data_IF_466241220873
#
_entry.id   IF_466241220873
#
_cell.length_a   1.000
_cell.length_b   1.000
_cell.length_c   1.000
_cell.angle_alpha   90.00
_cell.angle_beta   90.00
_cell.angle_gamma   90.00
#
_symmetry.space_group_name_H-M   'P 1'
#
loop_
_entity.id
_entity.type
_entity.pdbx_description
1 polymer ?
#
# COMPACT_ATOMS: atom_id res chain seq x y z
N UNK A 1 -27.86 63.63 -27.41
CA UNK A 1 -27.74 62.85 -26.33
C UNK A 1 -27.18 61.68 -26.17
N UNK A 2 -26.67 61.24 -26.33
CA UNK A 2 -24.99 60.78 -25.49
C UNK A 2 -25.04 60.25 -24.43
N UNK A 3 -25.31 59.00 -24.55
CA UNK A 3 -24.82 58.34 -23.10
C UNK A 3 -24.03 56.65 -23.55
N UNK A 4 -22.66 56.91 -23.48
CA UNK A 4 -21.52 56.15 -23.61
C UNK A 4 -21.21 55.05 -22.84
N UNK A 5 -20.44 53.83 -23.32
CA UNK A 5 -20.17 52.33 -22.72
C UNK A 5 -19.52 52.73 -21.26
N UNK A 6 -19.95 52.26 -20.34
CA UNK A 6 -19.86 52.19 -19.07
C UNK A 6 -18.11 51.04 -19.02
N UNK A 7 -16.88 51.97 -18.74
CA UNK A 7 -15.76 50.95 -19.12
C UNK A 7 -16.03 50.06 -17.48
N UNK A 8 -15.60 49.08 -17.81
CA UNK A 8 -15.13 47.89 -16.43
C UNK A 8 -13.59 48.34 -15.84
N UNK A 9 -13.74 48.56 -14.49
CA UNK A 9 -12.44 49.09 -14.16
C UNK A 9 -11.65 47.43 -13.95
N UNK A 10 -10.37 47.85 -13.75
CA UNK A 10 -9.42 46.04 -14.02
C UNK A 10 -9.10 46.35 -12.77
N UNK A 11 -9.23 45.04 -12.35
CA UNK A 11 -8.91 44.99 -10.52
C UNK A 11 -7.43 44.81 -10.69
N UNK A 12 -6.67 45.26 -9.22
CA UNK A 12 -5.55 45.29 -9.55
C UNK A 12 -4.74 43.63 -8.95
N UNK A 13 -3.56 44.10 -9.79
CA UNK A 13 -3.01 42.65 -9.86
C UNK A 13 -2.57 42.49 -8.46
N UNK A 14 -2.41 41.57 -7.45
CA UNK A 14 -1.84 40.95 -6.61
C UNK A 14 -0.32 40.17 -6.70
N UNK A 15 0.51 41.01 -6.57
CA UNK A 15 1.76 40.52 -6.51
C UNK A 15 2.21 39.76 -5.88
N UNK A 16 3.64 38.21 -6.17
CA UNK A 16 3.45 37.30 -5.49
C UNK A 16 4.25 37.42 -4.27
N UNK A 17 4.29 37.15 -3.13
CA UNK A 17 5.22 36.85 -1.74
C UNK A 17 6.88 36.64 -2.25
N UNK A 18 7.56 37.27 -1.92
CA UNK A 18 8.64 36.70 -1.78
C UNK A 18 8.86 35.97 -0.78
N UNK A 19 9.25 34.60 -1.45
CA UNK A 19 9.83 33.32 -0.51
C UNK A 19 11.14 33.76 0.08
N UNK A 20 11.09 33.87 1.68
CA UNK A 20 12.42 34.38 2.27
C UNK A 20 13.34 33.24 1.84
N UNK A 21 14.77 33.85 2.05
CA UNK A 21 16.13 32.90 1.79
C UNK A 21 16.32 32.45 2.93
N UNK A 22 16.22 30.68 3.12
CA UNK A 22 16.46 29.83 4.38
C UNK A 22 17.81 30.15 5.52
N UNK A 23 17.53 30.66 6.68
CA UNK A 23 18.53 31.08 7.05
C UNK A 23 19.78 30.59 7.60
N UNK A 24 21.05 31.47 7.81
CA UNK A 24 22.59 30.76 7.71
C UNK A 24 22.56 29.58 8.70
N UNK A 25 21.85 29.62 9.73
CA UNK A 25 21.68 28.53 10.75
C UNK A 25 20.99 27.47 10.13
N UNK A 26 19.90 27.52 9.48
CA UNK A 26 19.00 26.58 8.58
C UNK A 26 19.92 25.86 7.74
N UNK A 27 20.63 26.69 6.89
CA UNK A 27 21.80 26.01 6.02
C UNK A 27 22.98 24.97 6.67
N UNK A 28 23.41 25.59 7.77
CA UNK A 28 24.08 24.85 8.35
C UNK A 28 23.50 23.87 9.12
N UNK A 29 22.58 23.58 9.73
CA UNK A 29 21.91 22.54 10.32
C UNK A 29 21.70 21.86 8.99
N UNK A 30 21.28 21.75 7.89
CA UNK A 30 21.19 21.08 6.48
C UNK A 30 22.42 20.94 6.23
N UNK A 31 23.64 21.23 6.54
CA UNK A 31 24.90 21.02 6.15
C UNK A 31 25.35 19.95 7.33
N UNK A 32 25.21 19.84 8.31
CA UNK A 32 25.22 19.04 9.24
C UNK A 32 24.59 17.85 9.03
N UNK A 33 23.82 17.93 8.60
CA UNK A 33 22.32 16.32 8.45
C UNK A 33 23.19 15.98 7.41
N UNK A 34 23.88 16.61 6.18
CA UNK A 34 24.35 15.98 5.10
C UNK A 34 25.83 15.76 5.13
N UNK A 35 26.65 15.91 6.43
CA UNK A 35 28.02 15.77 6.84
C UNK A 35 27.84 14.30 7.61
N UNK A 36 26.64 14.02 8.62
CA UNK A 36 26.80 12.85 9.41
C UNK A 36 26.25 11.59 8.64
N UNK A 37 26.58 11.55 7.24
CA UNK A 37 25.92 9.90 7.18
C UNK A 37 27.25 9.10 7.58
N UNK A 38 26.96 8.31 8.68
CA UNK A 38 27.26 7.43 9.07
C UNK A 38 27.52 6.75 8.03
N UNK A 39 28.84 6.47 7.37
CA UNK A 39 28.89 5.12 6.06
C UNK A 39 28.07 4.09 6.07
N UNK A 40 27.78 3.62 5.67
CA UNK A 40 26.33 2.78 5.72
C UNK A 40 26.85 1.56 5.98
N UNK A 41 27.12 0.77 6.25
CA UNK A 41 27.70 -0.37 6.12
C UNK A 41 26.37 -0.95 5.33
N UNK A 42 26.92 -1.46 4.35
CA UNK A 42 26.11 -1.31 3.30
C UNK A 42 26.40 -3.34 3.57
N UNK A 43 25.00 -3.64 3.76
CA UNK A 43 25.10 -4.96 4.23
C UNK A 43 24.84 -6.13 2.83
N UNK A 44 24.52 -5.26 1.79
CA UNK A 44 24.51 -6.35 0.73
C UNK A 44 25.37 -6.75 0.43
N UNK A 45 25.69 -8.37 0.56
CA UNK A 45 26.86 -9.00 -0.28
C UNK A 45 26.37 -9.26 -1.80
N UNK A 46 27.63 -9.02 -2.65
CA UNK A 46 27.18 -9.51 -3.95
C UNK A 46 26.72 -10.70 -4.28
N UNK A 47 26.37 -11.43 -2.95
CA UNK A 47 25.72 -12.83 -3.10
C UNK A 47 24.66 -12.75 -3.18
N UNK A 48 24.45 -11.66 -2.32
CA UNK A 48 22.63 -11.91 -1.98
C UNK A 48 21.67 -11.75 -3.08
N UNK A 49 20.19 -12.61 -2.23
CA UNK A 49 19.48 -12.73 -3.37
C UNK A 49 18.11 -11.94 -2.69
N UNK A 50 18.11 -10.53 -3.27
CA UNK A 50 17.27 -9.59 -2.98
C UNK A 50 15.44 -9.74 -3.42
N UNK A 51 14.99 -9.80 -2.39
CA UNK A 51 13.47 -9.42 -2.92
C UNK A 51 12.83 -8.10 -2.66
N UNK A 52 11.87 -7.35 -3.31
CA UNK A 52 11.50 -6.15 -2.95
C UNK A 52 10.09 -6.10 -2.23
N UNK A 53 9.75 -5.86 -1.52
CA UNK A 53 8.42 -6.21 -0.96
C UNK A 53 7.26 -4.93 -0.44
N UNK A 54 6.05 -4.66 -0.99
CA UNK A 54 5.35 -3.81 -0.93
C UNK A 54 3.86 -4.19 -0.71
N UNK A 55 3.10 -2.91 -0.15
CA UNK A 55 1.51 -3.45 0.29
C UNK A 55 0.57 -2.96 -0.50
N UNK A 56 -1.01 -3.07 -0.86
CA UNK A 56 -1.29 -2.04 -1.63
C UNK A 56 -2.95 -2.06 -0.52
N UNK A 57 -3.66 -1.12 -0.02
CA UNK A 57 -4.79 -1.38 0.51
C UNK A 57 -4.70 -1.13 1.73
N UNK A 58 -4.06 -0.17 2.15
CA UNK A 58 -3.87 0.10 3.96
C UNK A 58 -5.21 1.02 4.46
N UNK A 59 -5.05 2.10 3.49
CA UNK A 59 -6.30 3.34 3.57
C UNK A 59 -7.42 3.15 3.30
N UNK A 60 -8.00 1.79 2.69
CA UNK A 60 -9.84 1.49 2.03
C UNK A 60 -10.40 1.18 3.25
N UNK A 61 -11.49 1.45 3.36
CA UNK A 61 -12.71 0.77 4.16
C UNK A 61 -13.17 -0.08 4.40
N UNK A 62 -12.79 -0.76 2.91
CA UNK A 62 -13.46 -1.80 2.23
C UNK A 62 -12.07 -3.04 2.21
N UNK A 63 -12.23 -4.15 1.68
CA UNK A 63 -11.09 -5.25 0.81
C UNK A 63 -10.28 -5.59 2.34
N UNK A 64 -9.35 -6.68 1.66
CA UNK A 64 -8.27 -6.78 2.41
C UNK A 64 -7.26 -5.85 2.15
N UNK A 65 -5.83 -5.87 3.30
CA UNK A 65 -4.38 -5.48 2.74
C UNK A 65 -3.57 -6.78 2.06
N UNK A 66 -3.48 -6.25 0.78
CA UNK A 66 -2.55 -7.35 0.10
C UNK A 66 -0.61 -6.66 -0.44
N UNK A 67 -0.45 -7.57 0.22
CA UNK A 67 1.50 -7.60 -0.15
C UNK A 67 2.28 -8.23 -0.90
N UNK A 68 2.80 -8.18 -1.89
CA UNK A 68 3.29 -9.03 -3.06
C UNK A 68 5.50 -9.00 -2.39
N UNK A 69 5.46 -9.92 -2.33
CA UNK A 69 7.08 -9.77 -2.22
C UNK A 69 7.96 -9.68 -3.92
N UNK A 70 9.21 -9.37 -4.78
CA UNK A 70 9.44 -10.08 -6.04
C UNK A 70 10.47 -9.83 -5.88
N UNK A 71 11.66 -11.12 -5.94
CA UNK A 71 12.96 -11.62 -6.65
C UNK A 71 12.78 -11.15 -8.21
N UNK A 72 13.52 -10.40 -8.28
CA UNK A 72 13.83 -9.84 -10.52
C UNK A 72 15.31 -10.61 -10.44
N UNK A 73 15.05 -10.76 -11.87
CA UNK A 73 16.00 -11.95 -12.50
C UNK A 73 16.79 -10.60 -12.93
N UNK A 74 18.29 -10.09 -12.89
CA UNK A 74 19.55 -9.92 -13.48
C UNK A 74 19.49 -9.93 -14.86
N UNK A 75 19.26 -11.21 -15.57
CA UNK A 75 19.47 -11.34 -16.44
C UNK A 75 18.33 -11.19 -17.52
N UNK A 76 16.60 -11.32 -16.98
CA UNK A 76 15.78 -10.67 -17.64
C UNK A 76 15.60 -8.85 -17.44
N UNK A 77 16.24 -8.23 -17.08
CA UNK A 77 15.74 -6.72 -16.82
C UNK A 77 14.14 -6.59 -17.46
N UNK A 78 13.26 -5.49 -16.53
CA UNK A 78 12.26 -5.31 -16.74
C UNK A 78 12.27 -3.37 -16.96
N UNK A 79 12.18 -3.08 -18.01
CA UNK A 79 11.81 -1.83 -18.83
C UNK A 79 10.46 -0.74 -18.56
N UNK A 80 10.33 0.41 -17.66
CA UNK A 80 9.47 1.08 -17.03
C UNK A 80 8.95 0.98 -15.81
N UNK A 81 9.70 -0.16 -14.85
CA UNK A 81 9.43 -0.09 -13.68
C UNK A 81 9.38 1.57 -12.64
N UNK A 82 8.73 1.74 -11.93
CA UNK A 82 8.29 3.34 -11.10
C UNK A 82 7.12 3.16 -10.56
N UNK A 83 6.95 4.26 -9.58
CA UNK A 83 5.90 4.43 -8.67
C UNK A 83 4.66 3.69 -9.34
N UNK A 84 4.08 2.61 -8.85
CA UNK A 84 2.77 2.00 -9.47
C UNK A 84 1.49 2.75 -9.43
N UNK A 85 2.07 4.39 -8.52
CA UNK A 85 1.06 5.42 -8.33
C UNK A 85 0.47 6.38 -9.92
N UNK A 86 2.19 6.43 -9.86
CA UNK A 86 2.63 7.25 -11.42
C UNK A 86 2.17 6.61 -12.47
N UNK A 87 1.94 5.16 -12.39
CA UNK A 87 1.87 4.36 -13.87
C UNK A 87 0.05 3.93 -14.34
N UNK A 88 -0.79 4.23 -15.62
CA UNK A 88 -1.64 4.17 -15.78
C UNK A 88 -2.35 2.88 -15.42
N UNK A 89 -3.73 2.39 -15.33
CA UNK A 89 -4.06 1.43 -15.32
C UNK A 89 -3.36 0.04 -16.45
N UNK A 90 -3.60 0.80 -17.70
CA UNK A 90 -3.22 -0.91 -18.33
C UNK A 90 -1.86 -0.57 -18.83
N UNK A 91 -1.07 0.50 -18.19
CA UNK A 91 0.40 0.30 -18.22
C UNK A 91 1.33 -0.50 -16.73
N UNK A 92 0.09 -0.59 -15.72
CA UNK A 92 0.44 -1.49 -14.91
C UNK A 92 0.31 -3.29 -15.31
N UNK A 93 -1.03 -3.14 -15.69
CA UNK A 93 -1.27 -4.37 -15.98
C UNK A 93 -0.33 -5.02 -16.88
N UNK A 94 0.39 -4.00 -17.84
CA UNK A 94 1.48 -4.60 -18.79
C UNK A 94 2.70 -5.06 -18.13
N UNK A 95 2.76 -4.60 -17.20
CA UNK A 95 4.38 -4.34 -16.73
C UNK A 95 3.87 -5.30 -15.37
N UNK A 96 2.50 -6.16 -14.69
CA UNK A 96 2.58 -7.16 -14.04
C UNK A 96 2.60 -8.50 -14.78
N UNK A 97 2.23 -8.62 -16.17
CA UNK A 97 2.64 -9.84 -17.04
C UNK A 97 4.08 -10.27 -17.02
N UNK A 98 4.72 -9.04 -17.37
CA UNK A 98 6.12 -9.34 -17.79
C UNK A 98 6.95 -9.24 -15.99
N UNK A 99 6.11 -8.59 -14.87
CA UNK A 99 7.35 -9.03 -13.75
C UNK A 99 6.90 -10.30 -13.56
N UNK A 100 5.76 -10.98 -13.98
CA UNK A 100 5.55 -12.20 -13.19
C UNK A 100 6.25 -13.69 -14.34
N UNK A 101 6.22 -12.89 -15.38
CA UNK A 101 7.00 -13.34 -16.45
C UNK A 101 8.57 -13.74 -16.12
N UNK A 102 9.31 -12.75 -16.35
CA UNK A 102 10.60 -12.56 -16.01
C UNK A 102 11.19 -12.43 -14.58
N UNK A 103 10.37 -12.40 -13.72
CA UNK A 103 11.13 -12.62 -12.31
C UNK A 103 11.61 -13.65 -11.64
N UNK A 104 12.35 -14.20 -10.98
CA UNK A 104 13.33 -15.57 -10.62
C UNK A 104 11.94 -16.45 -9.73
N UNK A 105 11.30 -15.06 -8.80
CA UNK A 105 10.30 -15.80 -7.83
C UNK A 105 9.58 -14.31 -7.40
N UNK A 106 8.17 -14.82 -7.43
CA UNK A 106 7.36 -13.96 -6.85
C UNK A 106 5.90 -14.61 -5.93
N UNK A 107 5.56 -13.60 -5.03
CA UNK A 107 4.20 -14.30 -4.25
C UNK A 107 3.34 -13.01 -3.86
N UNK A 108 2.09 -13.14 -3.57
CA UNK A 108 1.29 -12.34 -3.34
C UNK A 108 0.32 -12.91 -2.10
N UNK A 109 0.59 -12.06 -0.99
CA UNK A 109 -0.27 -12.87 0.24
C UNK A 109 -0.98 -11.15 0.78
N UNK A 110 -2.28 -11.75 1.46
CA UNK A 110 -2.76 -10.65 2.20
C UNK A 110 -3.42 -10.92 3.55
N UNK A 111 -4.06 -10.30 4.12
CA UNK A 111 -4.58 -9.87 5.58
C UNK A 111 -5.62 -9.52 5.00
N UNK A 112 -6.64 -10.49 5.83
CA UNK A 112 -8.23 -10.23 6.00
C UNK A 112 -9.10 -8.86 6.58
N UNK A 113 -9.76 -8.71 6.05
CA UNK A 113 -11.12 -7.64 7.05
C UNK A 113 -10.88 -8.08 8.34
N UNK A 114 -11.02 -9.33 8.99
CA UNK A 114 -11.04 -9.66 10.15
C UNK A 114 -9.61 -9.86 10.63
N UNK A 115 -8.75 -10.54 10.25
CA UNK A 115 -7.02 -10.16 10.91
C UNK A 115 -7.08 -8.28 10.95
N UNK A 116 -7.30 -7.38 9.89
CA UNK A 116 -7.25 -6.01 10.23
C UNK A 116 -7.91 -5.68 10.97
N UNK A 117 -8.98 -5.86 11.69
CA UNK A 117 -9.99 -5.87 12.76
C UNK A 117 -9.66 -6.33 14.09
N UNK A 118 -8.50 -7.30 13.64
CA UNK A 118 -8.15 -7.59 15.29
C UNK A 118 -7.12 -7.26 15.26
N UNK A 119 -5.80 -7.20 14.17
CA UNK A 119 -4.40 -6.81 14.60
C UNK A 119 -4.23 -5.30 14.51
N UNK A 120 -5.06 -4.48 13.97
CA UNK A 120 -5.00 -2.96 13.57
C UNK A 120 -4.45 -3.58 12.18
N UNK A 121 -4.30 -1.92 11.08
CA UNK A 121 -4.03 -2.19 9.74
C UNK A 121 -2.40 -1.84 10.25
N UNK A 122 -1.64 -1.56 10.58
CA UNK A 122 -0.24 -1.55 11.13
C UNK A 122 0.27 -3.39 10.59
N UNK A 123 -0.02 -4.07 12.04
CA UNK A 123 0.10 -5.03 12.54
C UNK A 123 -0.25 -5.94 11.06
N UNK A 124 -1.68 -5.89 10.35
CA UNK A 124 -2.18 -6.63 9.41
C UNK A 124 -1.15 -6.56 7.96
N UNK A 125 -0.51 -5.27 7.78
CA UNK A 125 0.51 -4.76 6.72
C UNK A 125 1.55 -6.20 7.08
N UNK A 126 2.02 -5.82 8.34
CA UNK A 126 3.37 -6.29 8.57
C UNK A 126 3.07 -8.40 8.79
N UNK A 127 1.98 -8.37 8.76
CA UNK A 127 1.43 -10.01 8.54
C UNK A 127 1.18 -10.29 6.94
N UNK A 128 0.59 -9.43 6.13
CA UNK A 128 0.65 -10.20 4.77
C UNK A 128 2.04 -9.70 3.98
N UNK A 129 2.96 -8.73 4.16
CA UNK A 129 4.27 -8.50 4.20
C UNK A 129 5.29 -9.87 4.46
N UNK A 130 4.59 -10.09 5.72
CA UNK A 130 5.62 -11.47 6.69
C UNK A 130 5.38 -12.64 5.07
N UNK A 131 4.25 -13.25 5.27
CA UNK A 131 3.26 -14.13 4.45
C UNK A 131 3.88 -14.25 3.12
N UNK A 132 3.77 -12.85 2.35
CA UNK A 132 4.48 -12.95 0.79
C UNK A 132 5.84 -13.14 0.91
N UNK A 133 6.72 -12.77 2.08
CA UNK A 133 8.42 -13.34 1.83
C UNK A 133 8.62 -14.75 2.08
N UNK A 134 7.93 -15.34 2.98
CA UNK A 134 7.96 -16.59 3.32
C UNK A 134 7.44 -17.54 2.34
N UNK A 135 6.32 -17.01 1.52
CA UNK A 135 5.50 -18.11 -0.09
C UNK A 135 6.08 -17.77 -1.24
N UNK A 136 7.41 -17.26 -0.84
CA UNK A 136 8.35 -17.15 -1.98
C UNK A 136 8.88 -18.45 -2.45
N UNK A 137 8.74 -19.24 -4.03
CA UNK A 137 9.51 -20.38 -4.16
C UNK A 137 11.07 -20.19 -3.76
N UNK A 138 11.59 -19.06 -3.47
CA UNK A 138 13.20 -18.97 -3.69
C UNK A 138 13.35 -18.25 -2.48
N UNK A 139 14.06 -18.53 -1.30
CA UNK A 139 14.52 -18.11 -0.03
C UNK A 139 15.42 -16.98 -0.44
N UNK A 140 14.87 -15.35 -0.55
CA UNK A 140 15.83 -14.29 -0.16
C UNK A 140 16.97 -13.97 0.91
N UNK A 141 17.70 -14.12 0.64
CA UNK A 141 19.08 -13.18 1.69
C UNK A 141 18.71 -12.10 2.31
N UNK A 142 17.97 -11.26 1.88
CA UNK A 142 18.15 -10.20 2.23
C UNK A 142 16.61 -9.54 1.47
N UNK A 143 15.13 -8.97 2.38
CA UNK A 143 14.18 -8.34 2.00
C UNK A 143 14.07 -6.79 2.02
N UNK A 144 14.08 -6.03 1.33
CA UNK A 144 13.71 -4.22 0.93
C UNK A 144 12.24 -4.10 1.23
N UNK A 145 11.90 -3.81 2.29
CA UNK A 145 10.73 -3.49 2.75
C UNK A 145 10.30 -2.17 2.09
N UNK A 146 9.18 -1.82 1.78
CA UNK A 146 8.86 -0.37 1.35
C UNK A 146 8.33 0.32 2.95
N UNK A 147 8.80 1.66 3.04
CA UNK A 147 8.35 1.87 4.16
C UNK A 147 9.30 2.04 5.66
N UNK A 148 9.23 2.48 6.73
CA UNK A 148 9.96 2.68 7.65
C UNK A 148 9.82 1.50 8.57
N UNK A 149 9.04 0.22 8.73
CA UNK A 149 9.20 -0.91 9.63
C UNK A 149 9.13 -2.23 8.96
N UNK A 150 10.44 -3.40 9.20
CA UNK A 150 10.18 -4.63 8.79
C UNK A 150 8.89 -5.54 9.46
N UNK A 151 8.52 -6.50 8.94
CA UNK A 151 8.08 -7.43 9.70
C UNK A 151 8.81 -8.42 10.22
N UNK A 152 8.71 -8.86 11.41
CA UNK A 152 9.35 -9.49 12.17
C UNK A 152 9.40 -11.00 11.28
N UNK A 153 10.34 -11.39 10.90
CA UNK A 153 10.83 -13.02 9.91
C UNK A 153 12.11 -13.71 10.08
N UNK A 154 12.33 -14.77 9.86
CA UNK A 154 13.75 -15.37 9.53
C UNK A 154 14.33 -14.16 8.57
N UNK A 155 14.53 -14.14 7.60
CA UNK A 155 15.18 -13.43 6.55
C UNK A 155 15.69 -11.73 7.24
N UNK A 156 16.33 -11.55 7.04
CA UNK A 156 17.63 -10.05 7.21
C UNK A 156 16.59 -9.32 6.58
N UNK A 157 15.73 -8.05 6.96
CA UNK A 157 15.15 -7.42 6.15
C UNK A 157 15.96 -5.61 6.51
N UNK A 158 15.70 -4.73 5.20
CA UNK A 158 15.96 -3.43 5.82
C UNK A 158 14.88 -2.52 5.36
N UNK A 159 14.00 -1.56 5.83
CA UNK A 159 12.94 -0.68 5.69
C UNK A 159 13.39 0.82 4.69
N UNK A 160 12.67 0.85 3.32
CA UNK A 160 13.20 1.84 2.16
C UNK A 160 12.27 3.00 2.58
N UNK A 161 12.23 3.71 2.94
CA UNK A 161 11.42 4.33 2.74
C UNK A 161 11.13 5.54 1.39
N UNK A 162 10.38 5.20 0.61
CA UNK A 162 9.68 5.37 -0.72
C UNK A 162 10.66 4.39 -1.30
N UNK A 163 10.66 3.40 -1.54
CA UNK A 163 10.89 2.03 -2.25
C UNK A 163 10.62 1.70 -3.25
N UNK A 164 9.51 2.12 -3.51
CA UNK A 164 8.89 2.58 -4.79
C UNK A 164 9.19 2.46 -6.10
N UNK A 165 9.68 4.42 -5.53
CA UNK A 165 10.64 4.81 -6.24
C UNK A 165 12.48 4.94 -6.21
N UNK A 166 12.43 3.85 -5.50
CA UNK A 166 13.84 3.43 -5.20
C UNK A 166 14.64 2.23 -5.60
N UNK A 167 14.42 1.65 -5.40
CA UNK A 167 14.32 -0.01 -5.44
C UNK A 167 13.36 -0.71 -6.58
N UNK A 168 13.88 -1.35 -7.84
CA UNK A 168 13.10 -1.99 -8.66
C UNK A 168 12.64 -2.72 -8.55
N UNK A 169 12.82 -4.19 -7.29
CA UNK A 169 11.89 -5.19 -7.08
C UNK A 169 11.15 -4.98 -5.87
N UNK A 170 11.15 -3.34 -5.14
CA UNK A 170 9.68 -2.41 -4.54
C UNK A 170 9.04 -2.30 -5.25
N UNK A 171 9.65 -1.62 -6.60
CA UNK A 171 8.51 -1.57 -7.44
C UNK A 171 7.59 -1.82 -8.58
N UNK A 172 8.36 -2.68 -8.79
CA UNK A 172 7.75 -4.64 -9.14
C UNK A 172 6.53 -4.81 -8.15
N UNK A 173 7.09 -5.18 -6.68
CA UNK A 173 6.06 -5.69 -6.06
C UNK A 173 4.60 -4.82 -5.93
N UNK A 174 5.20 -3.38 -5.52
CA UNK A 174 3.86 -2.51 -5.90
C UNK A 174 3.09 -2.54 -6.36
N UNK A 175 3.08 -3.19 -8.30
CA UNK A 175 2.64 -3.06 -9.22
C UNK A 175 1.77 -4.31 -8.71
N UNK A 176 2.75 -5.82 -8.87
CA UNK A 176 1.53 -6.85 -7.92
C UNK A 176 0.60 -6.61 -7.04
N UNK A 177 1.03 -6.19 -6.18
CA UNK A 177 0.08 -5.90 -4.69
C UNK A 177 -1.27 -4.84 -5.51
N UNK A 178 -0.78 -3.96 -6.25
CA UNK A 178 -1.94 -3.15 -6.84
C UNK A 178 -2.89 -3.72 -7.88
N UNK A 179 -2.23 -4.44 -8.81
CA UNK A 179 -3.47 -4.70 -9.43
C UNK A 179 -3.65 -5.99 -9.19
N UNK A 180 -3.29 -7.18 -8.23
CA UNK A 180 -3.78 -8.34 -7.75
C UNK A 180 -5.09 -7.69 -6.54
N UNK A 181 -4.87 -6.35 -5.91
CA UNK A 181 -5.43 -6.24 -4.90
C UNK A 181 -7.06 -5.33 -5.95
N UNK A 182 -6.29 -4.80 -6.84
CA UNK A 182 -7.59 -4.14 -7.67
C UNK A 182 -8.75 -5.05 -8.50
N UNK A 183 -8.24 -6.03 -8.56
CA UNK A 183 -8.60 -7.40 -9.83
C UNK A 183 -9.50 -7.83 -8.57
N UNK A 184 -9.23 -8.32 -7.31
CA UNK A 184 -10.08 -8.43 -5.72
C UNK A 184 -11.28 -7.73 -5.30
N UNK A 185 -10.80 -6.15 -6.00
CA UNK A 185 -12.56 -4.92 -5.79
C UNK A 185 -13.08 -5.05 -6.73
N UNK A 186 -12.83 -4.79 -7.89
CA UNK A 186 -13.65 -5.49 -9.47
C UNK A 186 -14.51 -7.19 -9.08
N UNK A 187 -13.83 -7.90 -8.40
CA UNK A 187 -14.71 -9.14 -8.07
C UNK A 187 -16.16 -8.63 -7.00
N UNK A 188 -15.44 -8.66 -5.64
CA UNK A 188 -16.06 -8.08 -4.71
C UNK A 188 -17.28 -6.63 -5.56
N UNK A 189 -17.33 -6.12 -6.07
CA UNK A 189 -18.04 -5.38 -6.85
C UNK A 189 -18.85 -5.94 -7.27
N UNK A 190 -18.66 -6.95 -7.96
CA UNK A 190 -19.98 -8.24 -8.96
C UNK A 190 -20.90 -8.79 -7.59
N UNK A 191 -20.19 -8.79 -6.66
CA UNK A 191 -21.48 -9.85 -5.29
C UNK A 191 -22.17 -8.55 -4.68
N UNK A 192 -21.35 -7.06 -4.42
CA UNK A 192 -21.94 -5.86 -3.94
C UNK A 192 -21.91 -4.64 -4.46
N UNK A 193 -22.81 -4.54 -5.37
CA UNK A 193 -22.93 -3.81 -6.46
C UNK A 193 -23.09 -2.21 -6.04
N UNK A 194 -23.87 -2.07 -5.19
CA UNK A 194 -24.13 -0.90 -4.43
C UNK A 194 -23.13 -0.16 -3.74
N UNK A 195 -22.00 -0.66 -4.01
CA UNK A 195 -21.06 0.05 -3.06
C UNK A 195 -20.23 0.39 -4.71
N UNK A 196 -19.91 0.47 -5.68
CA UNK A 196 -19.30 0.82 -6.63
C UNK A 196 -17.48 0.28 -6.37
N UNK A 197 -17.40 -0.70 -5.78
CA UNK A 197 -15.67 -1.20 -5.45
C UNK A 197 -14.65 -0.74 -6.67
N UNK A 198 -15.35 -1.10 -7.82
CA UNK A 198 -14.90 -0.79 -9.19
C UNK A 198 -14.08 0.55 -9.47
N UNK A 199 -14.76 0.95 -8.79
CA UNK A 199 -14.82 2.65 -8.74
C UNK A 199 -13.78 3.27 -8.37
N UNK A 200 -14.06 2.75 -6.92
CA UNK A 200 -13.19 3.62 -6.02
C UNK A 200 -12.00 2.53 -4.66
N UNK A 201 -11.96 1.39 -5.39
CA UNK A 201 -11.33 0.26 -4.92
C UNK A 201 -11.17 0.21 -3.48
N UNK A 202 -12.48 0.53 -2.49
CA UNK A 202 -12.61 0.24 -1.25
C UNK A 202 -12.15 1.95 -0.40
N UNK A 203 -12.04 2.96 -1.01
CA UNK A 203 -11.39 4.20 -0.10
C UNK A 203 -12.41 4.86 -0.22
N UNK A 204 -12.61 5.56 0.84
CA UNK A 204 -14.12 6.10 1.63
C UNK A 204 -14.21 7.39 0.49
N UNK A 205 -14.47 7.36 -0.66
CA UNK A 205 -15.03 8.35 -1.57
C UNK A 205 -16.38 8.92 -0.81
N UNK A 206 -16.92 10.13 -1.04
CA UNK A 206 -18.47 10.69 -0.90
C UNK A 206 -19.27 9.59 -1.46
N UNK A 207 -19.20 8.60 -2.54
CA UNK A 207 -19.92 7.70 -3.51
C UNK A 207 -19.87 6.93 -2.72
N UNK A 208 -19.04 6.13 -1.64
CA UNK A 208 -18.75 5.08 -1.05
C UNK A 208 -19.51 5.23 0.33
N UNK A 209 -19.01 6.32 0.91
CA UNK A 209 -19.86 6.90 2.26
C UNK A 209 -21.03 6.97 2.46
N UNK A 210 -21.40 7.67 1.03
CA UNK A 210 -23.01 7.72 1.24
C UNK A 210 -23.46 6.13 0.72
N UNK A 211 -23.35 4.96 0.04
CA UNK A 211 -23.52 3.70 0.14
C UNK A 211 -23.66 3.23 1.20
N UNK A 212 -22.87 3.18 2.36
CA UNK A 212 -22.58 2.76 3.90
C UNK A 212 -23.71 3.47 4.82
N UNK A 213 -24.08 4.66 4.80
CA UNK A 213 -25.17 5.44 4.45
C UNK A 213 -26.15 4.71 4.34
N UNK A 214 -26.69 4.47 3.25
CA UNK A 214 -28.02 4.09 2.60
C UNK A 214 -27.69 2.33 3.15
N UNK A 215 -27.11 1.50 2.63
CA UNK A 215 -27.33 0.28 2.43
C UNK A 215 -26.53 -0.39 3.59
N UNK A 216 -25.82 0.23 4.47
CA UNK A 216 -25.06 -0.09 5.76
C UNK A 216 -23.81 -0.99 5.65
N UNK A 217 -22.80 -1.02 6.08
CA UNK A 217 -21.87 -2.09 5.61
C UNK A 217 -22.21 -3.49 5.45
N UNK A 218 -21.10 -3.97 4.99
CA UNK A 218 -20.75 -5.90 4.16
C UNK A 218 -19.91 -5.94 5.24
N UNK A 219 -19.73 -7.64 4.87
CA UNK A 219 -18.57 -7.90 5.64
C UNK A 219 -17.20 -8.09 5.01
N UNK A 220 -17.14 -7.56 3.80
CA UNK A 220 -15.88 -6.66 3.47
C UNK A 220 -15.73 -5.37 3.49
N UNK A 221 -15.88 -5.04 5.01
CA UNK A 221 -16.19 -3.27 5.08
C UNK A 221 -15.03 -3.46 6.92
N UNK A 222 -13.92 -2.59 6.96
CA UNK A 222 -13.44 -2.93 8.36
C UNK A 222 -14.04 -2.53 9.09
N UNK A 223 -14.30 -3.14 10.34
CA UNK A 223 -15.34 -2.61 11.28
C UNK A 223 -14.63 -1.58 12.29
N UNK A 224 -13.32 -1.87 12.55
CA UNK A 224 -12.86 -0.94 12.96
C UNK A 224 -12.34 0.44 12.55
N UNK A 225 -12.73 0.45 11.60
CA UNK A 225 -12.18 2.19 10.84
C UNK A 225 -13.61 2.98 10.74
N UNK A 226 -13.23 4.01 11.35
CA UNK A 226 -14.32 5.22 12.09
C UNK A 226 -15.26 5.37 11.11
N UNK A 227 -15.51 5.85 10.39
CA UNK A 227 -17.05 5.82 9.28
C UNK A 227 -17.50 4.58 9.00
N UNK A 228 -17.23 3.58 8.80
CA UNK A 228 -17.72 2.16 8.86
C UNK A 228 -18.32 1.66 10.23
N UNK A 229 -17.61 1.52 11.47
CA UNK A 229 -17.95 1.69 12.59
C UNK A 229 -19.38 2.54 13.17
N UNK A 230 -19.16 4.14 12.76
CA UNK A 230 -20.28 4.75 12.52
C UNK A 230 -21.57 4.44 12.06
N UNK A 231 -21.64 4.18 10.90
CA UNK A 231 -22.27 3.35 9.59
C UNK A 231 -23.06 2.17 10.23
N UNK A 232 -22.08 1.04 11.00
CA UNK A 232 -22.89 -0.24 12.06
C UNK A 232 -23.86 0.39 13.00
N UNK A 233 -23.45 1.52 13.64
CA UNK A 233 -24.14 2.23 15.09
C UNK A 233 -25.42 2.55 14.16
N UNK A 234 -25.62 3.25 12.69
CA UNK A 234 -26.38 4.17 12.63
C UNK A 234 -27.69 2.81 12.27
N UNK A 235 -27.18 1.44 11.50
CA UNK A 235 -28.54 0.78 11.46
C UNK A 235 -28.56 -0.19 12.09
N UNK A 236 -28.57 -0.56 13.53
CA UNK A 236 -28.76 -1.01 14.63
C UNK A 236 -27.98 -2.20 14.42
N UNK A 237 -26.82 -2.62 13.76
CA UNK A 237 -26.11 -3.39 13.31
C UNK A 237 -24.95 -3.78 14.65
N UNK A 238 -25.25 -5.17 15.55
CA UNK A 238 -24.71 -5.27 16.47
C UNK A 238 -23.08 -5.97 15.98
N UNK A 239 -22.08 -5.01 16.21
CA UNK A 239 -20.61 -6.10 15.92
C UNK A 239 -20.49 -6.89 16.61
N UNK A 240 -20.33 -8.31 15.66
CA UNK A 240 -19.60 -9.70 16.47
C UNK A 240 -18.30 -9.19 16.93
N UNK A 241 -18.58 -9.26 18.78
CA UNK A 241 -17.01 -9.22 19.70
C UNK A 241 -16.35 -9.80 18.85
N UNK A 242 -15.40 -8.74 18.45
CA UNK A 242 -13.67 -8.99 18.63
C UNK A 242 -13.47 -10.66 19.74
N UNK A 243 -13.35 -11.22 18.49
CA UNK A 243 -12.88 -12.80 19.56
C UNK A 243 -11.27 -12.41 20.30
N UNK A 244 -12.17 -13.05 21.36
CA UNK A 244 -10.54 -12.64 22.19
C UNK A 244 -10.06 -14.13 21.86
N UNK A 245 -9.08 -14.15 20.42
CA UNK A 245 -8.06 -15.13 20.42
C UNK A 245 -6.82 -14.55 21.16
N UNK A 246 -7.13 -15.32 22.75
CA UNK A 246 -5.64 -16.19 23.27
C UNK A 246 -4.91 -17.09 22.03
N UNK A 247 -3.74 -16.56 21.67
CA UNK A 247 -3.17 -17.11 21.04
C UNK A 247 -1.99 -17.70 21.92
N UNK A 248 -2.12 -19.16 22.34
CA UNK A 248 -1.02 -19.56 23.14
C UNK A 248 0.33 -19.35 22.38
N UNK A 249 1.47 -19.21 22.66
CA UNK A 249 2.64 -18.86 22.71
C UNK A 249 3.10 -20.71 21.76
N UNK A 250 2.33 -21.61 22.17
CA UNK A 250 2.68 -22.90 21.29
C UNK A 250 1.97 -23.30 20.27
N UNK A 251 0.49 -21.91 19.54
CA UNK A 251 -0.06 -22.25 18.15
C UNK A 251 0.66 -21.54 17.59
N UNK A 252 1.94 -20.75 17.68
CA UNK A 252 2.55 -19.73 16.75
C UNK A 252 3.62 -20.56 15.59
N UNK A 253 4.37 -22.16 16.42
CA UNK A 253 4.98 -22.69 15.55
C UNK A 253 4.24 -24.21 14.88
N UNK A 254 2.96 -24.02 14.53
CA UNK A 254 2.60 -25.05 13.16
C UNK A 254 1.88 -24.17 11.93
N UNK A 255 2.39 -24.04 11.20
CA UNK A 255 2.38 -22.98 9.94
C UNK A 255 0.94 -23.59 9.53
N UNK A 256 -0.43 -22.97 9.48
CA UNK A 256 -1.56 -23.45 8.81
C UNK A 256 -1.20 -23.30 7.54
N UNK A 257 -0.85 -24.60 6.70
CA UNK A 257 -0.74 -24.22 5.67
C UNK A 257 -2.08 -24.23 4.47
N UNK A 258 -2.17 -23.46 4.15
CA UNK A 258 -3.56 -22.83 3.05
C UNK A 258 -3.06 -23.71 1.79
N UNK A 259 -4.25 -24.41 1.20
CA UNK A 259 -4.15 -25.25 -0.03
C UNK A 259 -3.95 -24.03 -0.95
N UNK A 260 -3.09 -24.52 -2.40
CA UNK A 260 -3.20 -23.45 -3.33
C UNK A 260 -4.80 -23.64 -3.89
N UNK A 261 -5.47 -22.26 -4.28
CA UNK A 261 -6.76 -22.24 -4.48
C UNK A 261 -6.10 -22.81 -6.34
N UNK A 262 -7.31 -23.35 -6.95
CA UNK A 262 -7.64 -23.96 -8.36
C UNK A 262 -7.29 -23.35 -9.40
#
# INVERSE_FOLDING_TARGET
MSEGPIKRAKAPAVKPAAKKSPSAAALKLAARRKAARQAGLLFESPDDVICGVDEAGRGPLAGPVVAAAVILDPARPIRGLNDSKMLTAQARETLYERIVERSLAWCVASATVEEIDTLNILHATMLAMRRAVEGLSIVPTLAKIDGNRCPVMPVRSEAVIGGDALVPSISAASIIAKVTRDRMLVELHQRHPHYRFDAHAGYGTPQHLEALRVHGPCEHHRRSFAPVRDAYALHGLVLPAAATVVVDAADLAEGVAFAPLP
#
